data_IF_812713470900
#
_entry.id   IF_812713470900
#
_cell.length_a   1.000
_cell.length_b   1.000
_cell.length_c   1.000
_cell.angle_alpha   90.00
_cell.angle_beta   90.00
_cell.angle_gamma   90.00
#
_symmetry.space_group_name_H-M   'P 1'
#
loop_
_entity.id
_entity.type
_entity.pdbx_description
1 polymer ?
#
# COMPACT_ATOMS: atom_id res chain seq x y z
N UNK A 1 6.11 36.97 4.86
CA UNK A 1 4.88 35.81 4.23
C UNK A 1 6.15 34.62 3.89
N UNK A 2 6.19 33.78 5.29
CA UNK A 2 6.75 32.28 5.06
C UNK A 2 6.36 31.30 4.66
N UNK A 3 6.60 30.33 3.51
CA UNK A 3 6.15 29.61 3.12
C UNK A 3 5.73 28.02 3.38
N UNK A 4 4.38 28.19 3.16
CA UNK A 4 3.57 26.99 4.33
C UNK A 4 4.35 25.09 3.85
N UNK A 5 5.65 25.14 3.01
CA UNK A 5 6.18 24.02 2.67
C UNK A 5 7.01 23.64 3.65
N UNK A 6 7.79 24.14 4.80
CA UNK A 6 8.41 23.77 5.58
C UNK A 6 8.01 23.08 6.74
N UNK A 7 6.67 23.45 6.87
CA UNK A 7 5.93 22.33 8.16
C UNK A 7 5.41 21.11 7.80
N UNK A 8 4.59 21.20 6.20
CA UNK A 8 4.20 20.05 5.42
C UNK A 8 5.36 19.05 5.44
N UNK A 9 7.39 19.20 5.15
CA UNK A 9 7.89 18.49 5.53
C UNK A 9 8.55 17.84 6.53
N UNK A 10 8.15 18.73 7.69
CA UNK A 10 8.29 17.95 9.17
C UNK A 10 7.67 17.05 9.80
N UNK A 11 6.21 17.22 9.20
CA UNK A 11 4.58 16.44 9.82
C UNK A 11 5.07 15.19 8.63
N UNK A 12 5.13 15.07 7.94
CA UNK A 12 5.66 13.79 6.60
C UNK A 12 7.00 12.83 7.39
N UNK A 13 7.62 13.81 8.03
CA UNK A 13 9.03 12.66 8.69
C UNK A 13 8.13 12.48 10.13
N UNK A 14 7.67 12.75 10.61
CA UNK A 14 7.29 12.43 11.58
C UNK A 14 6.25 11.32 11.57
N UNK A 15 5.29 11.42 10.62
CA UNK A 15 4.49 10.46 10.50
C UNK A 15 5.38 9.15 9.72
N UNK A 16 6.27 9.47 8.68
CA UNK A 16 7.46 8.77 7.97
C UNK A 16 7.61 7.64 9.38
N UNK A 17 8.57 8.45 10.52
CA UNK A 17 9.08 7.96 11.43
C UNK A 17 8.33 6.87 12.21
N UNK A 18 7.13 7.62 12.27
CA UNK A 18 5.81 6.43 12.91
C UNK A 18 5.48 4.88 12.61
N UNK A 19 5.20 5.30 11.56
CA UNK A 19 5.14 4.13 10.14
C UNK A 19 5.98 3.13 10.29
N UNK A 20 7.13 3.12 9.94
CA UNK A 20 8.86 2.32 9.71
C UNK A 20 8.68 1.86 10.84
N UNK A 21 8.60 2.20 11.99
CA UNK A 21 8.92 1.98 13.24
C UNK A 21 8.25 0.55 13.76
N UNK A 22 7.40 0.62 13.67
CA UNK A 22 6.22 -0.71 13.78
C UNK A 22 4.73 -0.57 12.84
N UNK A 23 4.62 0.55 12.40
CA UNK A 23 2.60 0.61 11.88
C UNK A 23 3.08 -0.49 10.65
N UNK A 24 4.12 -0.56 10.29
CA UNK A 24 4.32 -1.63 8.49
C UNK A 24 4.14 -2.83 9.44
N UNK A 25 4.79 -3.19 10.24
CA UNK A 25 4.73 -4.52 10.55
C UNK A 25 3.85 -5.04 11.01
N UNK A 26 2.76 -4.20 12.06
CA UNK A 26 1.30 -3.98 12.63
C UNK A 26 0.38 -4.36 10.98
N UNK A 27 0.74 -3.78 10.41
CA UNK A 27 -0.09 -3.85 9.01
C UNK A 27 -0.17 -4.95 8.64
N UNK A 28 1.50 -5.45 8.11
CA UNK A 28 1.61 -6.63 7.82
C UNK A 28 1.12 -7.90 8.60
N UNK A 29 1.18 -7.69 9.86
CA UNK A 29 1.24 -9.36 10.60
C UNK A 29 -1.09 -8.80 11.14
N UNK A 30 -1.75 -8.00 10.55
CA UNK A 30 -3.06 -8.21 10.40
C UNK A 30 -3.53 -8.64 8.71
N UNK A 31 -3.08 -8.55 8.15
CA UNK A 31 -2.77 -9.06 7.09
C UNK A 31 -3.21 -10.42 7.04
N UNK A 32 -4.35 -11.06 6.62
CA UNK A 32 -5.02 -12.63 6.15
C UNK A 32 -4.47 -12.84 4.93
N UNK A 33 -3.26 -13.57 5.37
CA UNK A 33 -2.51 -13.96 3.79
C UNK A 33 -3.52 -15.16 3.43
N UNK A 34 -3.98 -15.65 4.36
CA UNK A 34 -4.55 -17.26 3.28
C UNK A 34 -5.98 -16.90 2.66
N UNK A 35 -6.80 -15.67 3.52
CA UNK A 35 -7.24 -14.84 2.28
C UNK A 35 -6.90 -14.06 1.26
N UNK A 36 -5.81 -13.73 0.90
CA UNK A 36 -5.84 -13.77 0.00
C UNK A 36 -5.27 -14.57 -1.22
N UNK A 37 -4.96 -15.37 -0.26
CA UNK A 37 -4.61 -16.87 -1.73
C UNK A 37 -6.15 -17.20 -1.95
N UNK A 38 -7.22 -17.38 -1.27
CA UNK A 38 -8.08 -17.79 -1.47
C UNK A 38 -8.90 -16.82 -2.65
N UNK A 39 -8.76 -15.60 -2.10
CA UNK A 39 -8.41 -14.43 -3.65
C UNK A 39 -8.65 -14.64 -4.94
N UNK A 40 -7.13 -14.46 -4.80
CA UNK A 40 -6.74 -15.04 -6.17
C UNK A 40 -6.97 -16.01 -6.16
N UNK A 41 -7.20 -17.24 -6.04
CA UNK A 41 -7.37 -18.80 -6.64
C UNK A 41 -8.70 -18.56 -7.37
N UNK A 42 -9.77 -17.57 -6.89
CA UNK A 42 -11.14 -17.82 -6.65
C UNK A 42 -10.91 -16.89 -8.32
N UNK A 43 -10.53 -15.97 -8.09
CA UNK A 43 -11.16 -14.45 -9.33
C UNK A 43 -9.76 -14.47 -10.06
N UNK A 44 -8.64 -15.06 -9.98
CA UNK A 44 -7.62 -14.05 -10.83
C UNK A 44 -7.03 -13.34 -10.43
N UNK A 45 -5.59 -12.83 -10.39
CA UNK A 45 -4.19 -12.02 -9.88
C UNK A 45 -5.21 -10.25 -10.33
N UNK A 46 -5.28 -10.29 -11.92
CA UNK A 46 -5.85 -9.02 -11.77
C UNK A 46 -7.30 -8.54 -11.40
N UNK A 47 -8.11 -9.94 -11.44
CA UNK A 47 -9.36 -8.96 -10.75
C UNK A 47 -9.02 -8.76 -8.86
N UNK A 48 -8.35 -9.67 -8.52
CA UNK A 48 -7.99 -9.22 -7.27
C UNK A 48 -7.05 -8.02 -6.91
N UNK A 49 -6.37 -7.48 -7.78
CA UNK A 49 -5.82 -6.63 -7.84
C UNK A 49 -6.65 -5.28 -7.76
N UNK A 50 -7.74 -5.40 -9.31
CA UNK A 50 -8.45 -4.82 -9.15
C UNK A 50 -9.43 -4.40 -8.16
N UNK A 51 -10.25 -5.37 -6.99
CA UNK A 51 -10.76 -5.02 -6.16
C UNK A 51 -10.14 -4.22 -5.14
N UNK A 52 -8.92 -4.60 -4.61
CA UNK A 52 -8.20 -3.90 -3.84
C UNK A 52 -8.00 -2.24 -4.28
N UNK A 53 -7.55 -1.71 -5.64
CA UNK A 53 -7.98 -0.87 -6.22
C UNK A 53 -9.28 -0.04 -5.65
N UNK A 54 -10.46 -0.59 -5.70
CA UNK A 54 -11.90 -0.35 -5.41
C UNK A 54 -12.11 0.21 -4.11
N UNK A 55 -11.43 -0.99 -3.08
CA UNK A 55 -11.15 -0.78 -2.06
C UNK A 55 -10.66 0.27 -1.69
N UNK A 56 -9.60 0.92 -2.08
CA UNK A 56 -8.75 1.69 -1.89
C UNK A 56 -9.35 2.97 -2.67
N UNK A 57 -9.96 3.14 -3.30
CA UNK A 57 -11.07 4.16 -4.02
C UNK A 57 -12.06 4.89 -2.75
N UNK A 58 -12.92 3.73 -2.69
CA UNK A 58 -13.67 4.14 -1.92
C UNK A 58 -13.33 3.66 -0.15
N UNK A 59 -12.85 4.79 0.28
CA UNK A 59 -12.58 5.66 1.80
C UNK A 59 -14.03 5.89 2.37
N UNK A 60 -14.73 4.57 2.92
CA UNK A 60 -15.72 4.63 4.31
C UNK A 60 -16.03 3.11 4.36
N UNK A 61 -15.82 2.10 3.85
CA UNK A 61 -16.37 0.85 4.32
C UNK A 61 -15.38 -0.28 4.32
N UNK A 62 -15.29 -1.20 5.32
CA UNK A 62 -13.99 -2.22 5.74
C UNK A 62 -12.74 -1.77 6.24
N UNK A 63 -12.86 -1.03 7.12
CA UNK A 63 -11.99 -1.14 8.16
C UNK A 63 -12.43 -2.59 8.99
N UNK A 64 -13.10 -3.65 8.90
CA UNK A 64 -13.42 -4.31 9.59
C UNK A 64 -12.21 -5.36 10.75
N UNK A 65 -11.13 -4.54 11.12
CA UNK A 65 -11.12 -5.01 12.46
C UNK A 65 -10.46 -3.52 13.15
N UNK A 66 -11.32 -4.02 14.13
CA UNK A 66 -11.04 -2.53 15.45
C UNK A 66 -9.55 -2.21 15.58
N UNK A 67 -8.72 -3.44 15.57
CA UNK A 67 -7.25 -3.24 16.12
C UNK A 67 -6.51 -2.40 14.54
N UNK A 68 -6.53 -2.47 13.69
CA UNK A 68 -5.85 -1.53 12.71
C UNK A 68 -5.86 0.28 13.00
N UNK A 69 -7.09 0.14 13.45
CA UNK A 69 -7.36 1.77 13.08
C UNK A 69 -6.84 2.35 14.29
N UNK A 70 -6.49 1.68 15.78
CA UNK A 70 -6.36 2.23 16.72
C UNK A 70 -4.42 1.96 17.44
N UNK A 71 -3.87 1.47 16.12
CA UNK A 71 -2.62 1.05 16.15
C UNK A 71 -1.85 1.90 15.72
N UNK A 72 -2.15 2.95 14.56
CA UNK A 72 -1.46 4.30 14.14
C UNK A 72 -2.23 5.40 14.38
N UNK A 73 -1.84 5.85 16.07
CA UNK A 73 -2.84 6.95 16.36
C UNK A 73 -1.99 8.24 15.71
N UNK A 74 -2.98 8.63 15.50
CA UNK A 74 -2.67 9.99 14.39
C UNK A 74 -2.20 9.70 12.65
N UNK A 75 -2.39 8.68 12.49
CA UNK A 75 -2.54 8.84 10.58
C UNK A 75 -4.03 8.70 10.33
N UNK A 76 -5.01 9.40 9.27
CA UNK A 76 -5.77 8.99 8.58
C UNK A 76 -6.16 7.17 8.11
N UNK A 77 -7.69 7.69 8.61
CA UNK A 77 -8.04 6.15 8.48
C UNK A 77 -7.75 5.65 6.68
N UNK A 78 -8.19 6.67 5.65
CA UNK A 78 -8.04 6.31 4.33
C UNK A 78 -6.63 5.93 4.17
N UNK A 79 -5.78 6.38 4.84
CA UNK A 79 -4.52 6.34 4.51
C UNK A 79 -3.90 4.63 5.01
N UNK A 80 -4.63 4.25 6.02
CA UNK A 80 -4.30 2.86 6.59
C UNK A 80 -4.71 1.95 5.51
N UNK A 81 -6.28 2.50 5.07
CA UNK A 81 -7.22 1.37 4.29
C UNK A 81 -6.34 1.16 2.98
N UNK A 82 -5.77 2.85 2.53
CA UNK A 82 -4.30 2.46 1.56
C UNK A 82 -3.48 1.66 1.19
N UNK A 83 -2.73 1.29 2.43
CA UNK A 83 -1.11 1.02 2.84
C UNK A 83 -2.01 -0.53 3.12
N UNK A 84 -2.88 -1.13 3.36
CA UNK A 84 -3.61 -2.40 3.63
C UNK A 84 -3.83 -3.07 2.24
N UNK A 85 -4.06 -2.46 1.48
CA UNK A 85 -5.04 -2.61 -0.38
C UNK A 85 -3.71 -2.61 -0.58
N UNK A 86 -2.73 -1.67 -0.83
CA UNK A 86 -1.23 -2.03 -1.60
C UNK A 86 -0.30 -3.29 -1.11
N UNK A 87 -0.70 -3.32 0.61
CA UNK A 87 -0.30 -5.35 1.18
C UNK A 87 -0.40 -5.88 0.63
N UNK A 88 -1.73 -5.87 0.30
CA UNK A 88 -2.68 -7.36 -0.05
C UNK A 88 -2.63 -7.68 -1.55
N UNK A 89 -1.75 -6.60 -2.44
CA UNK A 89 -1.94 -6.41 -3.62
C UNK A 89 -0.65 -7.17 -4.11
N UNK A 90 0.61 -6.62 -3.18
CA UNK A 90 1.96 -6.90 -3.12
C UNK A 90 2.14 -8.38 -2.82
N UNK A 91 1.15 -9.06 -1.48
CA UNK A 91 1.28 -10.50 -1.42
C UNK A 91 0.86 -11.33 -2.46
N UNK A 92 -0.20 -10.59 -3.11
CA UNK A 92 -1.20 -11.57 -3.93
C UNK A 92 -0.48 -12.02 -5.17
N UNK A 93 0.77 -10.73 -5.63
CA UNK A 93 1.20 -11.11 -6.80
C UNK A 93 2.68 -11.91 -6.44
N UNK A 94 3.02 -11.82 -4.95
CA UNK A 94 4.22 -12.62 -4.96
C UNK A 94 3.70 -14.16 -4.69
N UNK A 95 2.38 -14.28 -4.27
CA UNK A 95 1.62 -15.62 -3.99
C UNK A 95 1.66 -15.91 -5.68
N UNK A 96 1.12 -15.99 -6.42
CA UNK A 96 1.06 -15.83 -8.04
C UNK A 96 2.07 -15.89 -8.59
N UNK A 97 3.30 -15.33 -8.16
CA UNK A 97 4.62 -15.52 -8.68
C UNK A 97 5.06 -16.99 -8.34
N UNK A 98 5.46 -17.13 -6.57
CA UNK A 98 5.86 -18.04 -6.49
C UNK A 98 5.28 -19.62 -5.83
N UNK A 99 4.18 -18.58 -5.98
CA UNK A 99 3.09 -20.14 -5.55
C UNK A 99 3.14 -20.41 -3.69
N UNK A 100 3.90 -19.63 -3.05
CA UNK A 100 4.18 -19.64 -1.67
C UNK A 100 3.04 -18.51 -1.60
N UNK A 101 2.02 -18.26 -0.19
CA UNK A 101 1.29 -17.56 0.67
C UNK A 101 1.72 -17.08 1.94
N UNK A 102 2.85 -18.28 2.47
CA UNK A 102 3.36 -17.71 3.44
C UNK A 102 4.65 -17.00 3.07
N UNK A 103 4.71 -15.37 3.54
CA UNK A 103 5.67 -15.00 2.89
C UNK A 103 5.87 -14.22 4.67
N UNK A 104 7.38 -13.62 4.73
CA UNK A 104 7.70 -12.82 5.43
C UNK A 104 7.77 -11.89 5.68
N UNK A 105 7.76 -10.76 6.92
CA UNK A 105 7.65 -9.21 6.97
C UNK A 105 9.06 -8.77 5.66
N UNK A 106 10.16 -9.28 6.10
CA UNK A 106 11.37 -8.66 5.17
C UNK A 106 11.51 -9.06 3.99
N UNK A 107 11.32 -10.40 3.37
CA UNK A 107 10.71 -10.54 2.12
C UNK A 107 9.62 -9.97 1.39
N UNK A 108 8.83 -9.69 2.20
CA UNK A 108 7.44 -8.84 1.73
C UNK A 108 8.48 -7.46 1.24
N UNK A 109 8.63 -6.47 2.29
CA UNK A 109 9.37 -5.27 2.68
C UNK A 109 10.65 -4.94 1.78
N UNK A 110 11.42 -5.96 1.01
CA UNK A 110 12.29 -5.88 0.03
C UNK A 110 11.71 -5.69 -1.04
N UNK A 111 10.52 -6.39 -1.36
CA UNK A 111 9.19 -6.54 -2.98
C UNK A 111 8.83 -5.14 -2.94
N UNK A 112 8.36 -4.32 -1.74
CA UNK A 112 8.17 -3.37 -1.57
C UNK A 112 9.03 -2.08 -2.05
N UNK A 113 9.91 -1.62 -1.39
CA UNK A 113 11.48 -1.04 -1.46
C UNK A 113 11.36 -1.63 -3.10
N UNK A 114 12.12 -2.22 -3.81
CA UNK A 114 12.18 -2.80 -5.31
C UNK A 114 11.19 -1.95 -6.07
N UNK A 115 9.57 -1.97 -5.56
CA UNK A 115 8.89 -1.80 -6.21
C UNK A 115 8.17 0.16 -6.65
N UNK A 116 9.34 0.65 -5.31
CA UNK A 116 9.42 2.22 -4.90
C UNK A 116 10.82 2.62 -5.81
N UNK A 117 11.31 1.66 -6.57
CA UNK A 117 13.14 1.67 -6.43
C UNK A 117 13.55 2.30 -5.70
N UNK A 118 13.97 2.15 -4.64
CA UNK A 118 14.84 2.03 -3.43
C UNK A 118 15.37 1.07 -3.39
N UNK A 119 16.68 1.21 -3.49
CA UNK A 119 18.43 0.29 -3.60
C UNK A 119 17.86 -0.19 -1.79
N UNK A 120 17.08 -1.23 -1.43
CA UNK A 120 16.85 -2.37 -0.45
C UNK A 120 18.66 -3.09 -0.79
N UNK A 121 19.14 -2.84 0.27
CA UNK A 121 20.68 -4.08 0.23
C UNK A 121 20.21 -5.21 0.69
N UNK A 122 21.07 -6.53 1.19
CA UNK A 122 20.69 -7.58 1.67
C UNK A 122 19.62 -7.43 2.79
N UNK A 123 19.80 -6.24 3.83
CA UNK A 123 19.25 -6.37 4.80
C UNK A 123 18.18 -5.14 4.79
N UNK A 124 16.96 -5.28 5.71
CA UNK A 124 15.66 -4.38 6.01
C UNK A 124 16.05 -3.30 6.91
N UNK A 125 16.82 -2.40 6.87
CA UNK A 125 17.49 -1.21 7.68
C UNK A 125 16.55 0.07 8.06
N UNK A 126 16.48 0.57 9.09
CA UNK A 126 15.69 1.94 9.66
C UNK A 126 15.03 2.60 8.30
N UNK A 127 16.58 3.30 7.72
CA UNK A 127 16.53 4.08 7.33
C UNK A 127 15.73 3.46 5.85
N UNK A 128 15.55 2.52 4.92
CA UNK A 128 14.74 2.10 4.21
C UNK A 128 13.59 2.05 4.44
N UNK A 129 13.05 1.61 5.48
CA UNK A 129 11.79 1.57 5.70
C UNK A 129 11.52 3.28 6.56
N UNK A 130 12.07 4.14 6.46
CA UNK A 130 11.70 5.18 6.94
C UNK A 130 11.63 5.43 5.11
N UNK A 131 12.43 5.59 4.27
CA UNK A 131 12.65 5.56 2.50
C UNK A 131 10.84 5.40 2.40
N UNK A 132 10.70 4.02 2.51
CA UNK A 132 9.17 3.39 2.06
C UNK A 132 7.84 4.21 2.42
N UNK A 133 8.34 4.81 3.72
CA UNK A 133 7.00 5.33 4.83
C UNK A 133 7.12 6.95 3.78
N UNK A 134 7.93 7.93 3.77
CA UNK A 134 8.34 9.10 3.02
C UNK A 134 7.91 9.11 1.36
N UNK A 135 8.47 7.63 0.56
CA UNK A 135 7.63 7.68 -0.57
C UNK A 135 6.03 7.29 -0.60
N UNK A 136 5.53 6.55 0.20
CA UNK A 136 4.71 6.15 0.64
C UNK A 136 3.52 7.63 0.94
N UNK A 137 3.80 8.49 2.15
CA UNK A 137 3.40 10.12 2.49
C UNK A 137 3.46 11.14 1.07
N UNK A 138 4.12 10.66 0.78
CA UNK A 138 4.58 11.57 -0.40
C UNK A 138 3.56 10.95 -1.88
N UNK A 139 3.58 10.09 -2.33
CA UNK A 139 2.68 9.87 -3.32
C UNK A 139 0.76 9.50 -2.78
N UNK A 140 0.96 9.42 -1.59
CA UNK A 140 -0.85 9.47 -0.95
C UNK A 140 -0.88 11.27 -0.28
N UNK A 141 0.14 12.05 -1.03
CA UNK A 141 0.44 13.58 -1.24
C UNK A 141 -0.69 13.94 0.06
N UNK A 142 -0.02 14.56 1.02
CA UNK A 142 -0.64 16.03 1.77
C UNK A 142 -0.78 16.98 1.05
N UNK A 143 -1.40 17.10 -0.12
CA UNK A 143 -2.21 17.87 -1.25
C UNK A 143 -3.47 18.02 -0.32
N UNK A 144 -3.36 18.49 0.84
CA UNK A 144 -4.75 19.28 1.14
C UNK A 144 -4.82 20.11 0.26
N UNK A 145 -4.63 20.72 -0.35
CA UNK A 145 -5.12 21.97 -1.42
C UNK A 145 -5.60 21.42 -2.30
N UNK A 146 -6.11 20.43 -2.77
CA UNK A 146 -7.02 19.88 -4.08
C UNK A 146 -8.42 19.78 -3.22
N UNK A 147 -8.47 19.80 -1.79
CA UNK A 147 -10.29 19.69 -1.23
C UNK A 147 -10.53 21.14 -1.12
N UNK A 148 -10.48 21.96 -1.84
CA UNK A 148 -11.35 23.19 -1.89
C UNK A 148 -12.51 23.42 -2.06
N UNK A 149 -13.36 21.88 -3.07
CA UNK A 149 -14.53 21.36 -3.51
C UNK A 149 -14.46 20.06 -3.40
N UNK A 150 -15.18 19.49 -1.97
CA UNK A 150 -15.63 18.55 -1.32
C UNK A 150 -15.64 17.62 -2.27
N UNK A 151 -16.57 17.67 -3.20
CA UNK A 151 -17.18 16.50 -4.12
C UNK A 151 -16.40 16.42 -5.22
N UNK A 152 -15.39 17.60 -6.01
CA UNK A 152 -14.47 17.08 -6.52
C UNK A 152 -13.03 16.43 -6.07
N UNK A 153 -12.88 17.13 -5.05
CA UNK A 153 -11.57 16.18 -3.92
C UNK A 153 -11.73 14.81 -3.55
N UNK A 154 -12.86 14.29 -3.91
CA UNK A 154 -13.45 12.99 -3.49
C UNK A 154 -13.00 11.92 -4.75
N UNK A 155 -13.87 12.56 -6.18
CA UNK A 155 -13.12 11.96 -7.15
C UNK A 155 -11.98 12.20 -7.39
N UNK A 156 -11.38 13.07 -7.52
CA UNK A 156 -9.51 13.38 -7.55
C UNK A 156 -9.22 12.20 -6.27
N UNK A 157 -9.40 12.49 -5.50
CA UNK A 157 -8.72 11.03 -4.36
C UNK A 157 -8.85 9.83 -4.52
N UNK A 158 -10.58 9.59 -4.95
CA UNK A 158 -10.76 7.92 -5.20
C UNK A 158 -10.00 7.56 -6.23
N UNK A 159 -9.96 8.36 -7.55
CA UNK A 159 -9.12 8.16 -8.42
C UNK A 159 -7.97 7.91 -8.44
N UNK A 160 -7.23 9.04 -7.27
CA UNK A 160 -5.97 9.10 -7.18
C UNK A 160 -5.46 7.69 -6.86
N UNK A 161 -6.33 6.96 -5.50
CA UNK A 161 -5.55 5.83 -4.78
C UNK A 161 -6.04 4.68 -5.92
N UNK A 162 -7.07 4.12 -6.88
CA UNK A 162 -7.23 3.46 -7.23
C UNK A 162 -6.38 3.40 -8.76
N UNK A 163 -5.28 4.51 -9.23
CA UNK A 163 -4.44 4.24 -9.74
C UNK A 163 -3.09 4.05 -9.01
N UNK A 164 -2.64 4.33 -7.84
CA UNK A 164 -1.60 4.50 -6.98
C UNK A 164 -1.78 2.83 -7.48
N UNK A 165 -2.25 2.00 -6.48
CA UNK A 165 -2.85 0.71 -6.40
C UNK A 165 -2.67 -0.41 -7.54
N UNK A 166 -3.27 0.28 -8.56
CA UNK A 166 -2.44 -0.04 -10.15
C UNK A 166 -1.54 0.32 -10.68
N UNK A 167 -1.05 1.19 -10.41
CA UNK A 167 0.39 1.70 -10.53
C UNK A 167 1.36 0.28 -10.03
N UNK A 168 1.33 0.01 -8.70
CA UNK A 168 1.85 -0.31 -8.20
C UNK A 168 1.92 -1.66 -8.38
N UNK A 169 1.09 -2.20 -8.22
CA UNK A 169 0.64 -3.59 -8.92
C UNK A 169 1.46 -3.89 -10.00
N UNK A 170 1.02 -3.45 -11.00
CA UNK A 170 2.07 -2.90 -12.24
C UNK A 170 3.66 -3.28 -11.67
N UNK A 171 4.19 -2.41 -11.25
CA UNK A 171 6.11 -2.44 -10.78
C UNK A 171 6.20 -3.69 -9.94
N UNK A 172 5.16 -4.23 -9.31
CA UNK A 172 5.33 -5.69 -8.41
C UNK A 172 5.79 -6.32 -9.29
N UNK A 173 4.20 -6.46 -10.18
CA UNK A 173 4.17 -7.89 -11.69
C UNK A 173 5.62 -7.52 -11.96
N UNK A 174 6.45 -6.63 -12.71
CA UNK A 174 7.50 -6.54 -13.33
C UNK A 174 8.41 -6.74 -12.54
N UNK A 175 8.73 -6.94 -11.60
CA UNK A 175 9.87 -7.22 -10.81
C UNK A 175 9.72 -8.49 -10.08
N UNK A 176 8.62 -9.03 -10.34
CA UNK A 176 8.52 -10.87 -10.57
C UNK A 176 8.63 -11.43 -11.47
N UNK A 177 8.70 -10.40 -13.04
CA UNK A 177 8.52 -11.63 -14.24
C UNK A 177 7.57 -11.57 -14.30
N UNK A 178 6.08 -11.12 -14.20
CA UNK A 178 4.97 -11.37 -14.87
C UNK A 178 4.29 -10.35 -15.76
N UNK A 179 4.18 -10.93 -17.15
CA UNK A 179 4.28 -9.78 -18.33
C UNK A 179 2.98 -10.00 -18.67
N UNK A 180 1.48 -9.38 -18.74
CA UNK A 180 0.88 -9.30 -19.12
C UNK A 180 -0.46 -9.52 -18.35
N UNK A 181 -1.90 -9.74 -18.98
CA UNK A 181 -2.74 -10.27 -18.37
C UNK A 181 -2.23 -11.79 -17.77
N UNK A 182 -2.76 -11.44 -16.51
CA UNK A 182 -3.28 -12.51 -15.54
C UNK A 182 -4.43 -13.62 -15.18
N UNK A 183 -4.58 -14.26 -16.17
CA UNK A 183 -5.96 -15.12 -16.45
C UNK A 183 -6.46 -15.79 -15.03
N UNK A 184 -7.63 -16.36 -14.86
CA UNK A 184 -8.42 -16.79 -13.74
C UNK A 184 -7.38 -18.20 -13.66
N UNK A 185 -6.49 -18.79 -13.23
CA UNK A 185 -5.92 -19.93 -13.13
C UNK A 185 -7.36 -20.50 -12.33
N UNK A 186 -8.48 -21.32 -12.93
CA UNK A 186 -8.64 -22.16 -12.13
C UNK A 186 -7.72 -23.54 -11.31
N UNK A 187 -7.30 -23.14 -10.41
CA UNK A 187 -7.08 -24.57 -10.22
C UNK A 187 -7.99 -25.68 -9.53
#
# INVERSE_FOLDING_TARGET
MKLPFKRTRTDIKQYAVKLSNDGFKQIFDHIDQLNIKRGVDKMGLDKFINQCAYLAAGSGAISGSGGIITMVVGMPVDFINLITQQFRVTMATMYYSRGTYKISFEEFMGLVATSFKIEAGVAMTKTVMESIAEKLLLAFGVRTAERLIPVVGAVIGGTANYLFVKRMADSVKKSQGINGPTEVKVF
#
